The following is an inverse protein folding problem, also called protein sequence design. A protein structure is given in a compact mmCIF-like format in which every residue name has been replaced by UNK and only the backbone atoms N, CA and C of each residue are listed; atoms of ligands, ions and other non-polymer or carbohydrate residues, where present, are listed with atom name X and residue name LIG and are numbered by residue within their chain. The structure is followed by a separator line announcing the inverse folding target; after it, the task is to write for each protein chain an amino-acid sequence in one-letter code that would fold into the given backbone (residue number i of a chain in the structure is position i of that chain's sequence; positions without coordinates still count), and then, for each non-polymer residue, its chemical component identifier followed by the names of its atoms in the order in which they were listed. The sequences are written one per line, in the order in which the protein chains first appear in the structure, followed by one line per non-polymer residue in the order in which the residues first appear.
data_IF_497334065339
#
_entry.id   IF_497334065339
#
_cell.length_a   1.000
_cell.length_b   1.000
_cell.length_c   1.000
_cell.angle_alpha   90.00
_cell.angle_beta   90.00
_cell.angle_gamma   90.00
#
_symmetry.space_group_name_H-M   'P 1'
#
loop_
_entity.id
_entity.type
_entity.pdbx_description
1 polymer ?
#
# COMPACT_ATOMS: atom_id res chain seq x y z
N UNK A 1 15.64 -25.72 -27.71
CA UNK A 1 16.15 -24.30 -27.26
C UNK A 1 15.27 -23.90 -26.03
N UNK A 2 16.29 -24.57 -24.95
CA UNK A 2 16.04 -23.95 -23.74
C UNK A 2 15.44 -22.30 -23.58
N UNK A 3 14.39 -21.65 -23.68
CA UNK A 3 14.45 -19.88 -23.47
C UNK A 3 15.11 -19.70 -22.49
N UNK A 4 15.85 -19.40 -22.32
CA UNK A 4 16.61 -18.40 -21.26
C UNK A 4 15.44 -17.42 -21.52
N UNK A 5 14.21 -17.20 -20.20
CA UNK A 5 13.89 -15.83 -19.94
C UNK A 5 14.54 -14.87 -19.52
N UNK A 6 14.71 -13.97 -20.13
CA UNK A 6 15.76 -12.62 -19.93
C UNK A 6 14.76 -12.09 -18.35
N UNK A 7 15.52 -12.19 -17.31
CA UNK A 7 14.91 -11.96 -15.69
C UNK A 7 14.62 -10.36 -16.25
N UNK A 8 13.60 -9.91 -15.36
CA UNK A 8 13.35 -8.49 -14.97
C UNK A 8 15.23 -8.12 -14.37
N UNK A 9 15.80 -7.41 -14.47
CA UNK A 9 16.51 -6.56 -14.08
C UNK A 9 16.50 -6.44 -12.30
N UNK A 10 15.70 -5.61 -12.02
CA UNK A 10 15.29 -6.20 -10.61
C UNK A 10 15.47 -7.49 -9.45
N UNK A 11 15.58 -8.61 -10.48
CA UNK A 11 15.64 -10.35 -10.11
C UNK A 11 17.19 -10.59 -10.04
N UNK A 12 17.58 -9.38 -10.32
CA UNK A 12 19.25 -9.65 -10.23
C UNK A 12 20.10 -8.60 -9.92
N UNK A 13 19.00 -7.59 -8.93
CA UNK A 13 20.21 -6.18 -8.59
C UNK A 13 20.70 -6.31 -7.13
N UNK A 14 21.43 -5.80 -7.10
CA UNK A 14 22.36 -5.12 -5.73
C UNK A 14 21.57 -5.37 -4.71
N UNK A 15 21.76 -6.04 -3.50
CA UNK A 15 20.75 -5.42 -2.17
C UNK A 15 21.05 -4.25 -2.36
N UNK A 16 22.14 -3.01 -2.37
CA UNK A 16 21.57 -1.53 -2.54
C UNK A 16 20.82 -1.03 -3.51
N UNK A 17 21.04 -1.65 -4.72
CA UNK A 17 19.94 -1.16 -5.51
C UNK A 17 18.48 -1.35 -5.10
N UNK A 18 18.13 -3.09 -4.41
CA UNK A 18 16.55 -3.10 -3.97
C UNK A 18 16.58 -1.92 -2.81
N UNK A 19 17.48 -2.17 -1.99
CA UNK A 19 17.09 -1.47 -0.81
C UNK A 19 17.04 0.30 -1.30
N UNK A 20 17.53 0.96 -1.88
CA UNK A 20 17.31 2.39 -2.63
C UNK A 20 15.91 2.37 -3.24
N UNK A 21 15.51 1.76 -3.98
CA UNK A 21 14.37 1.00 -4.73
C UNK A 21 13.35 0.92 -3.88
N UNK A 22 13.21 0.65 -2.85
CA UNK A 22 12.21 -0.16 -2.25
C UNK A 22 11.85 1.05 -0.99
N UNK A 23 13.10 1.56 -0.76
CA UNK A 23 12.79 3.24 0.32
C UNK A 23 12.39 4.45 -0.57
N UNK A 24 12.52 4.65 -1.74
CA UNK A 24 12.33 5.47 -2.61
C UNK A 24 10.79 5.13 -2.67
N UNK A 25 10.09 4.09 -2.92
CA UNK A 25 8.72 3.20 -2.87
C UNK A 25 7.95 3.79 -1.78
N UNK A 26 8.14 3.31 -0.75
CA UNK A 26 7.68 3.48 0.26
C UNK A 26 7.25 4.72 1.30
N UNK A 27 8.56 5.95 1.08
CA UNK A 27 8.38 7.24 0.93
C UNK A 27 7.38 7.71 0.27
N UNK A 28 6.75 7.38 -1.27
CA UNK A 28 5.94 7.69 -1.98
C UNK A 28 4.83 7.06 -1.23
N UNK A 29 4.65 5.31 -1.20
CA UNK A 29 3.35 5.10 -0.46
C UNK A 29 3.09 5.42 0.84
N UNK A 30 3.77 5.91 1.41
CA UNK A 30 3.36 6.28 2.85
C UNK A 30 2.57 7.68 3.05
N UNK A 31 3.42 8.65 2.06
CA UNK A 31 3.12 10.06 1.68
C UNK A 31 1.83 9.96 1.07
N UNK A 32 1.06 8.93 -0.02
CA UNK A 32 0.33 8.85 -0.91
C UNK A 32 -0.80 8.49 -0.07
N UNK A 33 -0.93 7.61 1.04
CA UNK A 33 -1.92 6.84 1.91
C UNK A 33 -2.04 7.92 3.22
N UNK A 34 -0.76 8.62 3.42
CA UNK A 34 -1.81 9.96 4.08
C UNK A 34 -2.10 11.07 3.73
N UNK A 35 -1.96 11.62 2.76
CA UNK A 35 -2.36 12.52 1.95
C UNK A 35 -4.33 12.26 1.38
N UNK A 36 -4.42 11.12 0.60
CA UNK A 36 -5.19 10.33 0.46
C UNK A 36 -6.28 9.71 1.12
N UNK A 37 -6.00 9.40 1.82
CA UNK A 37 -6.93 8.41 3.03
C UNK A 37 -6.81 8.67 4.20
N UNK A 38 -8.56 9.26 4.49
CA UNK A 38 -8.45 9.84 5.93
C UNK A 38 -8.24 8.71 6.88
N UNK A 39 -8.23 7.23 6.84
CA UNK A 39 -8.17 6.57 8.03
C UNK A 39 -6.55 6.40 7.99
N UNK A 40 -5.90 6.48 7.30
CA UNK A 40 -4.43 6.08 7.30
C UNK A 40 -4.08 7.79 7.66
N UNK A 41 -4.43 8.56 7.66
CA UNK A 41 -3.94 10.29 7.92
C UNK A 41 -4.07 10.27 9.77
N UNK A 42 -5.36 9.54 9.88
CA UNK A 42 -6.06 9.49 11.59
C UNK A 42 -5.01 8.61 12.50
N UNK A 43 -4.48 7.53 11.99
CA UNK A 43 -4.21 6.24 12.57
C UNK A 43 -2.56 6.67 12.29
N UNK A 44 -1.92 7.73 11.53
CA UNK A 44 -0.41 8.30 11.60
C UNK A 44 -0.86 9.48 12.65
N UNK A 45 -1.29 10.35 12.20
CA UNK A 45 -1.61 11.16 13.63
C UNK A 45 -1.48 11.09 14.89
N UNK A 46 -2.51 10.11 14.95
CA UNK A 46 -2.96 8.89 16.49
C UNK A 46 -1.79 8.49 17.08
N UNK A 47 -0.49 7.38 15.78
CA UNK A 47 0.95 7.20 16.63
C UNK A 47 1.74 8.25 16.79
N UNK A 48 1.42 9.60 16.38
CA UNK A 48 2.58 10.44 16.52
C UNK A 48 3.52 10.46 15.21
N UNK A 49 3.21 10.06 14.27
CA UNK A 49 4.10 9.47 13.35
C UNK A 49 3.69 10.19 11.93
N UNK A 50 4.49 11.02 11.12
CA UNK A 50 4.53 12.02 9.58
C UNK A 50 5.12 10.93 8.67
N UNK A 51 4.92 11.11 7.50
CA UNK A 51 5.80 10.33 6.19
C UNK A 51 7.22 10.39 5.94
N UNK A 52 7.37 12.01 6.08
CA UNK A 52 8.55 12.66 6.20
C UNK A 52 9.45 12.10 7.49
N UNK A 53 8.89 11.31 8.95
CA UNK A 53 9.93 10.27 9.75
C UNK A 53 10.41 9.16 9.22
N UNK A 54 9.68 8.44 7.72
CA UNK A 54 10.51 7.43 7.11
C UNK A 54 12.00 7.65 6.04
N UNK A 55 12.90 7.19 6.89
CA UNK A 55 14.48 7.78 6.51
C UNK A 55 15.08 6.86 5.89
N UNK A 56 14.70 5.73 6.28
CA UNK A 56 15.38 4.15 5.70
C UNK A 56 14.17 2.93 6.11
N UNK A 57 14.25 1.76 5.61
CA UNK A 57 13.24 0.66 5.68
C UNK A 57 13.15 0.35 7.19
N UNK A 58 14.02 0.06 7.99
CA UNK A 58 14.06 0.28 9.35
C UNK A 58 13.22 1.02 10.00
N UNK A 59 12.77 2.56 9.35
CA UNK A 59 11.89 2.94 9.95
C UNK A 59 10.30 2.99 9.51
N UNK A 60 10.46 1.79 9.20
CA UNK A 60 8.75 1.21 8.85
C UNK A 60 7.79 0.70 10.39
N UNK A 61 8.74 0.51 11.26
CA UNK A 61 8.08 -0.21 12.38
C UNK A 61 7.62 0.89 13.15
N UNK A 62 7.80 2.42 12.82
CA UNK A 62 7.33 3.55 14.16
C UNK A 62 6.02 3.34 13.37
N UNK A 63 5.82 3.13 11.72
CA UNK A 63 3.71 3.52 11.36
C UNK A 63 2.86 2.29 11.93
N UNK A 64 2.21 2.41 12.20
CA UNK A 64 1.00 1.22 12.96
C UNK A 64 0.48 0.76 11.64
N UNK A 65 0.10 -0.68 12.04
CA UNK A 65 0.16 -2.32 11.13
C UNK A 65 -1.49 -1.35 10.73
N UNK A 66 -2.09 -1.81 9.34
CA UNK A 66 -2.98 -2.16 9.17
C UNK A 66 -3.94 -3.07 9.50
N UNK A 67 -5.03 -3.72 9.99
CA UNK A 67 -5.70 -4.52 10.76
C UNK A 67 -6.77 -4.82 9.96
N UNK A 68 -7.60 -5.63 9.77
CA UNK A 68 -8.79 -6.80 8.93
C UNK A 68 -9.63 -5.37 9.59
N UNK A 69 -9.79 -5.10 10.86
CA UNK A 69 -11.26 -4.11 11.41
C UNK A 69 -11.15 -2.96 10.93
N UNK A 70 -9.76 -2.26 10.41
CA UNK A 70 -9.70 -0.86 9.97
C UNK A 70 -10.65 -0.86 8.63
N UNK A 71 -10.34 -1.93 7.75
CA UNK A 71 -10.99 -2.00 6.05
C UNK A 71 -12.62 -2.25 6.39
N UNK A 72 -12.61 -3.09 7.62
CA UNK A 72 -14.20 -2.92 7.75
C UNK A 72 -15.34 -1.68 8.14
N UNK A 73 -14.52 -0.89 9.17
CA UNK A 73 -14.89 0.27 9.36
C UNK A 73 -15.09 1.35 8.24
N UNK A 74 -14.24 1.17 6.80
CA UNK A 74 -13.88 2.11 5.71
C UNK A 74 -14.61 1.66 4.85
N UNK A 75 -15.89 0.28 4.58
CA UNK A 75 -16.44 -0.28 3.82
C UNK A 75 -17.30 0.62 3.26
N UNK A 76 -17.59 0.73 1.73
CA UNK A 76 -16.80 -0.09 0.73
C UNK A 76 -15.72 0.38 0.15
N UNK A 77 -15.64 1.54 0.18
CA UNK A 77 -14.17 2.41 -0.82
C UNK A 77 -13.83 3.10 0.46
N UNK A 78 -13.83 3.67 1.25
CA UNK A 78 -13.45 4.75 2.01
C UNK A 78 -11.67 4.62 2.26
N UNK A 79 -11.05 3.34 1.75
CA UNK A 79 -9.79 3.24 1.49
C UNK A 79 -8.89 3.55 0.74
N UNK A 80 -9.74 3.73 -0.05
CA UNK A 80 -9.80 3.99 -1.68
C UNK A 80 -8.16 5.66 -1.71
N UNK A 81 -7.53 5.28 -2.57
CA UNK A 81 -6.62 6.69 -2.54
C UNK A 81 -6.68 7.32 -3.65
N UNK A 82 -7.50 7.12 -4.46
CA UNK A 82 -7.86 7.46 -5.95
C UNK A 82 -9.31 8.02 -5.96
N UNK A 83 -10.76 8.90 -6.79
CA UNK A 83 -11.84 8.53 -6.96
C UNK A 83 -11.63 7.21 -7.95
N UNK A 84 -13.15 7.11 -7.33
CA UNK A 84 -13.70 6.17 -7.97
C UNK A 84 -13.70 5.67 -9.08
N UNK A 85 -14.03 6.73 -10.14
CA UNK A 85 -13.98 7.11 -11.55
C UNK A 85 -12.39 6.27 -12.04
N UNK A 86 -11.60 6.23 -10.89
CA UNK A 86 -10.04 5.67 -11.64
C UNK A 86 -9.64 4.18 -11.57
N UNK A 87 -10.78 3.53 -11.01
CA UNK A 87 -11.28 2.05 -10.49
C UNK A 87 -11.83 1.54 -11.43
N UNK A 88 -10.53 0.63 -12.15
CA UNK A 88 -11.21 -0.39 -13.14
C UNK A 88 -11.60 -1.62 -12.38
N UNK A 89 -10.99 -1.79 -11.54
CA UNK A 89 -11.22 -3.53 -11.36
C UNK A 89 -11.66 -3.65 -9.79
N UNK A 90 -13.12 -4.02 -9.28
CA UNK A 90 -13.05 -4.79 -7.79
C UNK A 90 -13.00 -5.97 -7.53
N UNK A 91 -12.25 -6.82 -6.24
CA UNK A 91 -12.07 -7.98 -6.11
C UNK A 91 -12.90 -8.02 -4.22
N UNK A 92 -13.62 -8.96 -3.96
CA UNK A 92 -14.28 -8.92 -2.71
C UNK A 92 -14.19 -10.46 -2.09
N UNK A 93 -13.85 -10.43 -0.55
CA UNK A 93 -13.99 -11.84 -0.25
C UNK A 93 -15.11 -12.28 -0.09
N UNK A 94 -15.41 -13.43 0.29
CA UNK A 94 -16.71 -13.98 0.50
C UNK A 94 -17.36 -14.10 1.76
N UNK A 95 -17.07 -13.15 2.59
CA UNK A 95 -17.67 -12.62 3.56
C UNK A 95 -19.38 -12.76 3.53
N UNK A 96 -19.83 -13.72 3.85
CA UNK A 96 -21.50 -13.99 4.41
C UNK A 96 -22.01 -13.34 5.40
N UNK A 97 -21.29 -13.56 6.44
CA UNK A 97 -21.84 -12.65 7.92
C UNK A 97 -21.73 -11.79 8.01
N UNK A 98 -20.71 -11.15 7.69
CA UNK A 98 -20.34 -9.38 7.88
C UNK A 98 -19.53 -8.86 6.57
N UNK A 99 -19.23 -7.31 6.79
CA UNK A 99 -18.74 -6.43 5.60
C UNK A 99 -17.26 -7.21 5.10
N UNK A 100 -17.58 -8.03 3.62
CA UNK A 100 -16.70 -8.65 3.05
C UNK A 100 -15.16 -7.20 2.89
N UNK A 101 -13.72 -8.02 3.01
CA UNK A 101 -12.53 -7.41 2.21
C UNK A 101 -12.91 -7.00 0.95
N UNK A 102 -12.99 -5.57 0.85
CA UNK A 102 -12.74 -5.50 -0.44
C UNK A 102 -11.79 -4.35 -1.31
N UNK A 103 -11.17 -4.74 -2.46
CA UNK A 103 -9.59 -4.12 -3.24
C UNK A 103 -9.96 -3.84 -4.37
N UNK A 104 -9.66 -2.49 -4.46
CA UNK A 104 -9.66 -2.07 -5.86
C UNK A 104 -8.54 -1.64 -6.64
N UNK A 105 -8.57 -1.57 -7.99
CA UNK A 105 -7.18 -1.80 -8.97
C UNK A 105 -7.48 -0.40 -9.83
N UNK A 106 -6.58 0.37 -9.78
CA UNK A 106 -6.44 1.41 -11.21
C UNK A 106 -6.05 0.90 -12.61
N UNK A 107 -5.47 0.99 -13.60
CA UNK A 107 -5.06 0.66 -14.91
C UNK A 107 -4.11 0.18 -14.28
N UNK A 108 -2.96 0.91 -14.00
CA UNK A 108 -1.87 0.76 -13.41
C UNK A 108 -1.16 -0.26 -12.65
N UNK A 109 -2.28 -1.15 -11.73
CA UNK A 109 -1.72 -2.13 -11.04
C UNK A 109 -1.87 -3.87 -11.63
#
# INVERSE_FOLDING_TARGET
MITTSNLDPIETASRDELHALQTQRMKWTLKHAYENVPMYRRKFDAAGVHPDDFNELADIRKFPCTTKQDLRDNYPFDTFAVPMEQIVRIHASSGTTGKPTVVGYTQND
#
